data_IF_630524874967
#
_entry.id   IF_630524874967
#
_cell.length_a   1.000
_cell.length_b   1.000
_cell.length_c   1.000
_cell.angle_alpha   90.00
_cell.angle_beta   90.00
_cell.angle_gamma   90.00
#
_symmetry.space_group_name_H-M   'P 1'
#
loop_
_entity.id
_entity.type
_entity.pdbx_description
1 polymer ?
#
# COMPACT_ATOMS: atom_id res chain seq x y z
N UNK A 1 21.12 -0.15 -0.57
CA UNK A 1 20.88 0.56 0.42
C UNK A 1 20.05 1.26 -0.10
N UNK A 2 18.50 0.84 0.77
CA UNK A 2 17.43 2.02 0.65
C UNK A 2 17.80 3.29 1.10
N UNK A 3 17.44 4.15 -0.23
CA UNK A 3 18.48 5.87 0.42
C UNK A 3 17.21 6.49 1.27
N UNK A 4 16.42 5.75 1.73
CA UNK A 4 15.01 6.85 2.26
C UNK A 4 15.17 6.54 3.74
N UNK A 5 14.84 7.76 4.69
CA UNK A 5 14.47 7.34 6.15
C UNK A 5 12.94 6.06 6.39
N UNK A 6 13.25 4.67 7.06
CA UNK A 6 11.88 4.43 7.44
C UNK A 6 11.77 3.78 8.79
N UNK A 7 11.29 3.69 9.68
CA UNK A 7 11.37 2.52 10.64
C UNK A 7 11.04 1.19 9.71
N UNK A 8 11.01 1.10 8.41
CA UNK A 8 10.41 -0.41 8.66
C UNK A 8 11.73 -0.89 8.24
N UNK A 9 12.61 -2.15 8.72
CA UNK A 9 13.69 -2.57 8.17
C UNK A 9 14.07 -2.41 6.93
N UNK A 10 15.32 -2.38 6.32
CA UNK A 10 15.76 -2.71 4.96
C UNK A 10 15.19 -3.98 4.40
N UNK A 11 16.01 -5.01 5.25
CA UNK A 11 15.60 -6.48 4.74
C UNK A 11 13.82 -6.99 4.00
N UNK A 12 13.24 -5.88 4.63
CA UNK A 12 11.55 -6.21 4.04
C UNK A 12 11.33 -5.11 2.86
N UNK A 13 12.13 -4.36 1.95
CA UNK A 13 12.12 -3.67 1.34
C UNK A 13 12.59 -3.81 0.29
N UNK A 14 12.33 -3.93 -1.09
CA UNK A 14 12.78 -4.10 -2.61
C UNK A 14 12.14 -3.97 -3.49
N UNK A 15 12.99 -2.71 -4.12
CA UNK A 15 12.84 -1.99 -5.38
C UNK A 15 12.15 -3.37 -6.55
N UNK A 16 11.49 -2.72 -7.20
CA UNK A 16 10.50 -3.60 -8.36
C UNK A 16 10.75 -3.00 -9.72
N UNK A 17 11.63 -1.72 -9.79
CA UNK A 17 12.30 -1.35 -10.84
C UNK A 17 13.79 -0.45 -10.80
N UNK A 18 14.32 0.03 -11.65
CA UNK A 18 15.39 0.39 -11.91
C UNK A 18 15.44 2.46 -11.74
N UNK A 19 13.85 2.91 -11.79
CA UNK A 19 14.08 4.16 -12.14
C UNK A 19 13.86 5.14 -10.74
N UNK A 20 14.87 6.04 -10.74
CA UNK A 20 14.71 7.04 -9.87
C UNK A 20 13.39 7.54 -9.05
N UNK A 21 13.61 7.70 -7.98
CA UNK A 21 11.76 8.47 -7.23
C UNK A 21 12.26 9.51 -7.96
N UNK A 22 11.15 10.15 -7.80
CA UNK A 22 10.92 12.01 -8.55
C UNK A 22 9.77 12.40 -7.03
N UNK A 23 10.70 13.16 -6.29
CA UNK A 23 9.84 13.74 -4.60
C UNK A 23 9.00 14.78 -5.64
N UNK A 24 9.02 15.09 -6.61
CA UNK A 24 8.13 16.18 -7.24
C UNK A 24 6.70 16.27 -7.58
N UNK A 25 6.41 14.53 -7.52
CA UNK A 25 5.20 13.91 -8.22
C UNK A 25 4.36 14.09 -7.02
N UNK A 26 3.08 14.21 -7.56
CA UNK A 26 1.71 14.71 -6.45
C UNK A 26 1.29 13.39 -5.36
N UNK A 27 1.72 12.46 -5.49
CA UNK A 27 1.27 11.51 -4.30
C UNK A 27 2.32 10.64 -4.55
N UNK A 28 2.20 9.78 -3.13
CA UNK A 28 2.29 8.57 -2.97
C UNK A 28 1.56 7.67 -2.68
N UNK A 29 1.46 6.59 -3.21
CA UNK A 29 0.35 5.30 -3.81
C UNK A 29 0.93 4.76 -3.00
N UNK A 30 0.34 3.89 -1.83
CA UNK A 30 0.15 1.99 -1.63
C UNK A 30 -0.65 1.64 -1.85
N UNK A 31 -0.58 0.78 -3.13
CA UNK A 31 -0.96 -0.35 -3.68
C UNK A 31 -1.32 -1.46 -2.44
N UNK A 32 -2.32 -1.65 -2.41
CA UNK A 32 -3.03 -2.83 -0.36
C UNK A 32 -3.50 -3.45 -1.74
N UNK A 33 -2.65 -4.46 -1.61
CA UNK A 33 -3.12 -6.22 -2.25
C UNK A 33 -3.47 -7.07 -1.69
N UNK A 34 -2.14 -7.27 -0.96
CA UNK A 34 -2.40 -8.51 0.26
C UNK A 34 -2.67 -8.44 1.40
N UNK A 35 -2.03 -7.62 2.11
CA UNK A 35 -2.13 -7.59 3.75
C UNK A 35 -2.91 -5.93 3.69
N UNK A 36 -4.56 -6.17 3.57
CA UNK A 36 -5.66 -5.70 3.42
C UNK A 36 -6.10 -5.04 4.79
N UNK A 37 -4.97 -4.06 5.68
CA UNK A 37 -5.13 -3.89 7.05
C UNK A 37 -4.48 -2.69 7.13
N UNK A 38 -5.12 -1.78 7.75
CA UNK A 38 -4.76 -0.34 8.48
C UNK A 38 -3.31 -0.43 9.78
N UNK A 39 -2.88 -1.73 10.51
CA UNK A 39 -2.46 -1.52 11.31
C UNK A 39 -1.50 -2.49 11.62
N UNK A 40 -0.88 -2.14 12.26
CA UNK A 40 0.66 -3.45 12.02
C UNK A 40 0.88 -4.14 10.54
N UNK A 41 0.99 -3.22 9.36
CA UNK A 41 1.40 -3.31 8.35
C UNK A 41 2.67 -2.55 7.67
N UNK A 42 4.18 -2.95 7.48
CA UNK A 42 4.97 -2.24 6.93
C UNK A 42 5.08 -2.11 5.54
N UNK A 43 4.43 -2.13 4.73
CA UNK A 43 4.03 -1.51 3.29
C UNK A 43 3.43 -0.50 3.11
N UNK A 44 2.52 -0.32 4.41
CA UNK A 44 1.72 0.64 4.64
C UNK A 44 2.25 2.00 6.09
N UNK A 45 3.45 1.23 6.83
CA UNK A 45 3.93 2.41 7.46
C UNK A 45 5.28 2.94 6.51
N UNK A 46 6.08 2.27 5.54
CA UNK A 46 7.00 2.64 4.91
C UNK A 46 6.13 3.61 3.83
N UNK A 47 4.79 3.48 3.08
CA UNK A 47 4.05 4.38 2.32
C UNK A 47 3.89 5.35 3.37
N UNK A 48 3.56 5.61 4.11
CA UNK A 48 3.45 6.69 5.31
C UNK A 48 4.84 7.36 5.18
N UNK A 49 5.85 6.98 6.10
CA UNK A 49 7.27 7.44 5.42
C UNK A 49 7.84 8.32 4.57
N UNK A 50 7.45 7.86 3.89
CA UNK A 50 7.60 8.13 1.82
C UNK A 50 7.05 9.74 1.75
N UNK A 51 5.71 9.60 1.77
CA UNK A 51 4.89 10.61 2.01
C UNK A 51 5.06 11.25 3.36
N UNK A 52 5.47 11.41 4.07
CA UNK A 52 6.07 12.49 5.61
C UNK A 52 7.32 13.08 4.19
N UNK A 53 8.65 12.52 4.21
CA UNK A 53 9.59 12.63 3.47
C UNK A 53 9.89 13.54 2.58
N UNK A 54 8.66 13.17 1.15
CA UNK A 54 8.64 14.41 0.35
C UNK A 54 7.56 15.45 0.64
N UNK A 55 7.04 15.26 1.56
CA UNK A 55 5.70 16.07 1.37
C UNK A 55 4.68 15.78 0.80
N UNK A 56 4.29 14.85 0.63
CA UNK A 56 2.99 14.24 -0.33
C UNK A 56 1.79 13.66 0.26
N UNK A 57 0.66 14.08 -0.10
CA UNK A 57 -0.60 13.20 0.51
C UNK A 57 -0.39 11.19 0.17
N UNK A 58 -0.49 11.11 1.15
CA UNK A 58 -0.09 9.20 0.20
C UNK A 58 -1.89 8.70 -0.15
N UNK A 59 -2.45 8.46 -0.67
CA UNK A 59 -3.10 7.62 -1.21
C UNK A 59 -3.11 5.96 -1.00
N UNK A 60 -3.90 5.67 -0.70
CA UNK A 60 -4.60 4.02 -0.22
C UNK A 60 -5.05 3.76 -1.62
N UNK A 61 -5.00 2.65 -1.97
CA UNK A 61 -5.56 1.90 -3.33
C UNK A 61 -6.20 0.38 -2.56
N UNK A 62 -7.22 0.17 -2.34
CA UNK A 62 -7.30 -1.34 -2.53
C UNK A 62 -7.80 -1.64 -3.76
N UNK A 63 -7.46 -2.57 -4.05
CA UNK A 63 -7.70 -2.90 -5.72
C UNK A 63 -9.13 -4.15 -5.57
N UNK A 64 -9.84 -4.19 -6.35
CA UNK A 64 -10.72 -5.56 -5.98
C UNK A 64 -10.33 -6.09 -7.71
N UNK A 65 -9.42 -7.34 -8.19
CA UNK A 65 -10.17 -7.83 -9.43
C UNK A 65 -11.21 -8.88 -9.57
N UNK A 66 -12.10 -8.64 -10.46
CA UNK A 66 -13.67 -9.79 -10.19
C UNK A 66 -12.94 -10.74 -11.03
N UNK A 67 -12.21 -10.72 -12.24
CA UNK A 67 -12.09 -12.03 -12.86
C UNK A 67 -10.86 -13.18 -12.74
N UNK A 68 -10.71 -13.11 -11.34
CA UNK A 68 -9.68 -14.52 -10.86
C UNK A 68 -9.99 -16.06 -10.66
N UNK A 69 -8.93 -16.83 -10.85
CA UNK A 69 -9.89 -17.97 -11.43
C UNK A 69 -11.09 -18.76 -9.83
N UNK A 70 -10.64 -18.00 -9.08
CA UNK A 70 -11.49 -18.73 -7.58
C UNK A 70 -12.29 -17.57 -7.49
N UNK A 71 -12.72 -16.52 -8.23
CA UNK A 71 -13.59 -15.56 -8.09
C UNK A 71 -15.35 -16.41 -7.66
N UNK A 72 -15.40 -15.55 -6.24
CA UNK A 72 -17.22 -15.95 -5.75
C UNK A 72 -17.84 -15.05 -5.31
N UNK A 73 -18.93 -15.01 -5.34
CA UNK A 73 -19.54 -13.92 -4.39
C UNK A 73 -19.74 -13.52 -2.93
N UNK A 74 -19.04 -14.90 -2.60
CA UNK A 74 -18.71 -15.48 -1.14
C UNK A 74 -17.45 -14.46 -0.81
N UNK A 75 -16.51 -14.67 -1.67
CA UNK A 75 -15.16 -13.99 -1.68
C UNK A 75 -15.17 -12.74 -1.34
N UNK A 76 -15.74 -11.65 -2.63
CA UNK A 76 -15.58 -10.42 -2.63
C UNK A 76 -16.98 -9.81 -2.15
N UNK A 77 -17.85 -10.52 -1.46
CA UNK A 77 -18.65 -9.59 -0.12
C UNK A 77 -17.79 -9.74 0.84
N UNK A 78 -16.52 -10.89 1.55
CA UNK A 78 -15.34 -10.50 2.46
C UNK A 78 -14.87 -9.72 2.21
N UNK A 79 -14.02 -9.64 0.89
CA UNK A 79 -13.52 -8.49 0.65
C UNK A 79 -13.87 -6.89 0.52
N UNK A 80 -14.69 -7.03 0.20
CA UNK A 80 -15.84 -5.45 0.09
C UNK A 80 -16.09 -5.04 1.64
N UNK A 81 -16.69 -5.94 2.70
CA UNK A 81 -17.02 -5.64 3.91
C UNK A 81 -15.53 -5.30 4.87
N UNK A 82 -14.77 -6.17 4.06
CA UNK A 82 -13.44 -5.49 5.05
C UNK A 82 -12.55 -4.31 4.15
N UNK A 83 -13.36 -3.93 3.17
CA UNK A 83 -12.45 -2.54 2.67
C UNK A 83 -13.58 -1.12 3.40
N UNK A 84 -14.39 -1.68 3.76
CA UNK A 84 -15.48 -0.69 4.61
C UNK A 84 -14.75 -0.59 5.34
N UNK A 85 -14.35 -1.59 6.56
CA UNK A 85 -13.96 -1.95 7.81
C UNK A 85 -12.35 -0.26 7.86
N UNK A 86 -11.58 -0.93 6.46
CA UNK A 86 -10.70 -0.67 6.53
C UNK A 86 -10.67 1.28 6.35
N UNK A 87 -12.06 1.54 5.78
CA UNK A 87 -11.95 3.05 5.60
C UNK A 87 -12.39 3.57 6.27
N UNK A 88 -13.30 2.93 7.72
CA UNK A 88 -13.27 3.46 8.64
C UNK A 88 -13.00 3.39 9.85
N UNK A 89 -11.30 3.03 9.84
CA UNK A 89 -10.38 2.43 10.49
C UNK A 89 -9.40 4.12 10.97
#
# INVERSE_FOLDING_TARGET
MFPYESEVPALRLRSMNQLAVQPDRRWVIYWMTAFRRTRSNYALQFARDMAKQFDRPLIVLEALRVGYRWASNRFHRFIIEGMLDNQAA
#
